data_IF_407746677622
#
_entry.id   IF_407746677622
#
_cell.length_a   1.000
_cell.length_b   1.000
_cell.length_c   1.000
_cell.angle_alpha   90.00
_cell.angle_beta   90.00
_cell.angle_gamma   90.00
#
_symmetry.space_group_name_H-M   'P 1'
#
loop_
_entity.id
_entity.type
_entity.pdbx_description
1 polymer ?
#
# COMPACT_ATOMS: atom_id res chain seq x y z
N UNK A 1 -36.46 21.63 -3.43
CA UNK A 1 -35.12 21.87 -4.03
C UNK A 1 -34.45 22.37 -2.34
N UNK A 2 -35.31 23.03 -1.17
CA UNK A 2 -34.18 23.35 -0.29
C UNK A 2 -34.25 22.15 0.65
N UNK A 3 -35.34 21.07 0.80
CA UNK A 3 -35.18 19.81 1.36
C UNK A 3 -33.49 18.73 0.78
N UNK A 4 -33.28 19.45 -0.80
CA UNK A 4 -31.82 18.70 -0.80
C UNK A 4 -30.89 19.87 -0.25
N UNK A 5 -30.70 20.89 0.08
CA UNK A 5 -29.83 21.97 0.52
C UNK A 5 -29.78 21.77 1.38
N UNK A 6 -30.73 21.58 2.18
CA UNK A 6 -30.37 21.03 4.25
C UNK A 6 -29.75 19.16 4.09
N UNK A 7 -30.15 18.38 2.96
CA UNK A 7 -29.63 17.28 3.13
C UNK A 7 -28.29 17.61 3.20
N UNK A 8 -27.55 18.44 1.90
CA UNK A 8 -26.15 18.45 1.67
C UNK A 8 -25.16 19.33 2.72
N UNK A 9 -25.86 20.06 3.18
CA UNK A 9 -25.58 20.83 4.30
C UNK A 9 -25.21 20.69 5.51
N UNK A 10 -26.17 19.40 5.97
CA UNK A 10 -25.81 18.00 6.91
C UNK A 10 -24.72 17.55 6.83
N UNK A 11 -24.78 16.45 4.99
CA UNK A 11 -24.02 15.73 5.08
C UNK A 11 -22.48 16.72 5.35
N UNK A 12 -22.24 17.79 4.32
CA UNK A 12 -21.05 18.64 4.47
C UNK A 12 -20.78 18.86 6.36
N UNK A 13 -21.54 18.96 6.70
CA UNK A 13 -21.21 19.14 8.52
C UNK A 13 -20.36 17.92 9.02
N UNK A 14 -21.39 16.60 8.07
CA UNK A 14 -20.77 14.96 9.21
C UNK A 14 -19.51 14.86 8.33
N UNK A 15 -18.79 15.48 7.32
CA UNK A 15 -17.40 15.22 6.65
C UNK A 15 -16.23 15.54 7.90
N UNK A 16 -15.31 14.39 8.18
CA UNK A 16 -14.24 14.68 8.69
C UNK A 16 -13.48 15.53 8.41
N UNK A 17 -12.79 16.25 9.58
CA UNK A 17 -11.90 17.77 9.11
C UNK A 17 -10.90 17.46 8.19
N UNK A 18 -10.35 18.33 7.21
CA UNK A 18 -9.25 18.21 6.84
C UNK A 18 -8.19 17.34 7.70
N UNK A 19 -8.04 18.01 9.04
CA UNK A 19 -7.35 17.73 9.62
C UNK A 19 -7.13 15.71 10.14
N UNK A 20 -8.46 15.42 10.39
CA UNK A 20 -8.54 14.13 10.73
C UNK A 20 -8.47 13.36 9.51
N UNK A 21 -8.51 13.50 8.17
CA UNK A 21 -8.21 13.10 7.29
C UNK A 21 -6.79 12.85 7.01
N UNK A 22 -5.87 14.14 7.08
CA UNK A 22 -4.35 14.03 6.96
C UNK A 22 -4.07 13.20 8.08
N UNK A 23 -4.14 13.20 9.64
CA UNK A 23 -3.56 12.45 10.22
C UNK A 23 -3.92 11.07 10.34
N UNK A 24 -4.69 10.29 9.65
CA UNK A 24 -5.66 9.23 9.35
C UNK A 24 -4.25 8.72 8.11
N UNK A 25 -3.84 9.58 7.01
CA UNK A 25 -2.73 9.38 5.90
C UNK A 25 -1.86 9.27 6.22
N UNK A 26 -1.49 10.02 7.03
CA UNK A 26 -0.04 10.55 7.61
C UNK A 26 0.36 8.87 8.58
N UNK A 27 -0.96 8.56 9.40
CA UNK A 27 -0.50 7.16 10.45
C UNK A 27 -0.67 5.57 9.04
N UNK A 28 -0.94 5.95 7.89
CA UNK A 28 -1.57 5.15 7.18
C UNK A 28 0.12 4.64 6.31
N UNK A 29 0.39 5.89 6.35
CA UNK A 29 1.89 6.08 5.20
C UNK A 29 2.94 5.79 6.34
N UNK A 30 2.87 5.84 7.50
CA UNK A 30 3.65 5.24 8.66
C UNK A 30 3.78 3.76 8.77
N UNK A 31 2.17 3.32 9.20
CA UNK A 31 2.12 1.95 9.19
C UNK A 31 2.59 1.14 7.19
N UNK A 32 2.45 1.80 6.47
CA UNK A 32 3.21 1.46 4.97
C UNK A 32 4.70 1.66 5.54
N UNK A 33 5.25 2.34 5.97
CA UNK A 33 6.58 1.92 6.10
C UNK A 33 6.73 1.06 6.93
N UNK A 34 6.81 0.52 7.87
CA UNK A 34 6.72 -0.25 9.27
C UNK A 34 6.47 -1.52 8.42
N UNK A 35 5.55 -1.97 7.42
CA UNK A 35 4.62 -3.18 5.78
C UNK A 35 6.08 -2.95 5.48
N UNK A 36 6.52 -2.29 4.83
CA UNK A 36 7.56 -2.27 3.88
C UNK A 36 9.13 -2.48 4.89
N UNK A 37 9.48 -2.59 5.59
CA UNK A 37 10.29 -3.13 6.71
C UNK A 37 10.51 -4.17 6.66
N UNK A 38 9.04 -5.17 7.55
CA UNK A 38 8.93 -6.23 7.92
C UNK A 38 8.77 -7.38 6.72
N UNK A 39 8.46 -7.09 5.35
CA UNK A 39 8.68 -6.97 3.81
C UNK A 39 10.17 -7.28 3.33
N UNK A 40 11.13 -6.69 3.60
CA UNK A 40 12.44 -7.27 3.71
C UNK A 40 12.62 -8.20 3.89
N UNK A 41 12.65 -8.80 5.06
CA UNK A 41 12.43 -10.36 5.69
C UNK A 41 12.19 -11.36 4.57
N UNK A 42 11.50 -11.64 3.61
CA UNK A 42 11.03 -12.18 2.75
C UNK A 42 12.22 -12.40 1.19
N UNK A 43 12.00 -10.42 1.36
CA UNK A 43 12.85 -9.88 -0.53
C UNK A 43 14.20 -10.03 -0.20
N UNK A 44 15.15 -10.41 1.51
CA UNK A 44 16.00 -10.69 1.46
C UNK A 44 16.67 -12.17 1.34
N UNK A 45 15.51 -13.34 1.29
CA UNK A 45 15.47 -14.75 1.65
C UNK A 45 15.54 -15.35 0.06
N UNK A 46 15.06 -14.28 -1.00
CA UNK A 46 14.55 -14.55 -2.24
C UNK A 46 15.00 -14.03 -2.92
N UNK A 47 15.94 -14.48 -4.72
CA UNK A 47 16.60 -14.36 -5.57
C UNK A 47 16.52 -12.77 -5.64
N UNK A 48 14.88 -12.87 -6.42
CA UNK A 48 14.77 -11.29 -6.99
C UNK A 48 13.99 -10.55 -6.08
N UNK A 49 13.79 -10.64 -4.57
CA UNK A 49 13.44 -10.37 -3.93
C UNK A 49 13.31 -8.49 -3.67
N UNK A 50 14.75 -8.00 -4.25
CA UNK A 50 14.61 -6.83 -4.20
C UNK A 50 14.78 -5.99 -5.94
N UNK A 51 14.56 -7.05 -7.07
CA UNK A 51 14.03 -6.99 -8.34
C UNK A 51 13.14 -5.94 -8.51
N UNK A 52 12.20 -5.23 -8.37
CA UNK A 52 11.31 -4.66 -7.98
C UNK A 52 11.54 -3.26 -7.74
N UNK A 53 12.42 -3.13 -6.61
CA UNK A 53 12.72 -2.33 -6.10
C UNK A 53 13.71 -1.28 -6.96
N UNK A 54 14.93 -2.48 -7.55
CA UNK A 54 15.54 -2.17 -8.43
C UNK A 54 15.40 -1.33 -9.64
N UNK A 55 14.24 -2.14 -10.08
CA UNK A 55 13.50 -1.55 -11.58
C UNK A 55 12.86 -0.32 -11.13
N UNK A 56 11.74 -0.33 -10.14
CA UNK A 56 11.64 1.00 -9.93
C UNK A 56 12.28 2.39 -9.82
N UNK A 57 13.92 1.87 -9.38
CA UNK A 57 14.72 2.94 -8.32
C UNK A 57 15.37 3.48 -10.16
N UNK A 58 15.40 2.27 -11.23
CA UNK A 58 15.83 2.89 -12.32
C UNK A 58 15.24 3.52 -13.40
N UNK A 59 14.11 3.68 -13.04
CA UNK A 59 13.09 4.10 -13.92
C UNK A 59 12.91 5.64 -13.27
N UNK A 60 13.47 5.99 -12.14
CA UNK A 60 13.44 7.20 -11.47
C UNK A 60 15.13 7.66 -11.69
N UNK A 61 15.75 7.13 -11.75
CA UNK A 61 17.18 7.35 -12.11
C UNK A 61 17.59 7.37 -13.19
N UNK A 62 16.65 6.72 -14.21
CA UNK A 62 17.12 6.51 -15.47
C UNK A 62 18.45 6.04 -16.34
N UNK A 63 18.73 5.07 -15.72
CA UNK A 63 19.93 4.08 -15.50
C UNK A 63 19.03 2.31 -15.94
N UNK A 64 19.94 1.72 -16.17
CA UNK A 64 19.50 0.48 -16.17
C UNK A 64 19.85 -0.21 -14.65
N UNK A 65 18.93 -1.26 -14.88
CA UNK A 65 18.82 -1.74 -12.99
C UNK A 65 19.82 -2.34 -12.44
N UNK A 66 21.12 -3.07 -13.48
CA UNK A 66 22.24 -3.39 -12.88
C UNK A 66 22.96 -2.50 -12.46
N UNK A 67 22.61 -0.76 -12.27
CA UNK A 67 23.24 0.61 -12.47
C UNK A 67 22.93 1.48 -10.86
N UNK A 68 22.16 0.43 -10.69
CA UNK A 68 21.77 1.24 -9.59
C UNK A 68 21.69 0.64 -8.43
N UNK A 69 22.26 1.55 -6.92
CA UNK A 69 23.21 1.36 -5.84
C UNK A 69 21.82 0.55 -4.85
N UNK A 70 22.41 -0.54 -3.80
CA UNK A 70 20.78 -1.22 -2.98
C UNK A 70 20.68 -0.39 -2.18
N UNK A 71 20.95 1.47 -1.92
CA UNK A 71 20.57 1.95 -1.04
C UNK A 71 19.16 2.97 -1.82
N UNK A 72 19.48 3.40 -2.78
CA UNK A 72 18.41 4.02 -4.02
C UNK A 72 17.68 2.67 -4.16
N UNK A 73 17.58 1.87 -4.61
CA UNK A 73 16.74 0.74 -4.28
C UNK A 73 16.06 0.64 -3.55
N UNK A 74 16.92 0.48 -1.63
CA UNK A 74 16.14 0.58 -0.81
C UNK A 74 15.18 1.72 -0.20
N UNK A 75 15.39 3.14 -0.61
CA UNK A 75 14.87 3.86 -0.55
C UNK A 75 13.50 4.13 -1.16
N UNK A 76 13.56 4.06 -2.75
CA UNK A 76 12.44 3.84 -3.12
C UNK A 76 11.56 2.80 -3.04
N UNK A 77 11.75 1.27 -2.76
CA UNK A 77 10.73 0.22 -1.70
C UNK A 77 9.94 1.49 -0.40
N UNK A 78 10.62 1.86 0.38
CA UNK A 78 10.28 2.52 1.52
C UNK A 78 9.40 3.20 1.18
N UNK A 79 9.75 4.36 0.35
CA UNK A 79 8.93 5.97 0.12
C UNK A 79 7.34 4.60 -0.42
N UNK A 80 7.51 3.53 -1.87
CA UNK A 80 6.93 2.93 -1.86
C UNK A 80 5.72 2.03 -0.87
N UNK A 81 6.16 1.94 0.14
CA UNK A 81 5.55 1.44 1.35
C UNK A 81 4.69 2.17 1.66
N UNK A 82 5.46 3.57 2.06
CA UNK A 82 4.46 5.12 2.67
C UNK A 82 3.62 5.42 1.60
N UNK A 83 3.62 5.42 0.86
CA UNK A 83 2.42 5.65 -0.04
C UNK A 83 1.45 4.69 -0.51
N UNK A 84 1.95 3.35 0.06
CA UNK A 84 0.85 1.81 -0.18
C UNK A 84 0.24 2.24 1.53
N UNK A 85 0.52 2.51 2.17
CA UNK A 85 0.06 2.93 2.96
C UNK A 85 -1.12 4.37 3.43
N UNK A 86 -0.18 5.31 2.70
CA UNK A 86 -1.49 6.41 2.36
C UNK A 86 -2.46 5.88 1.75
N UNK A 87 -2.20 5.42 1.01
CA UNK A 87 -3.41 4.79 0.06
C UNK A 87 -4.29 3.46 0.05
N UNK A 88 -3.72 2.90 1.60
CA UNK A 88 -4.50 2.13 2.63
C UNK A 88 -5.53 3.03 3.04
N UNK A 89 -5.10 3.93 3.56
CA UNK A 89 -5.81 5.02 4.86
C UNK A 89 -6.78 5.69 3.94
N UNK A 90 -7.04 6.07 2.60
CA UNK A 90 -7.93 6.70 1.90
C UNK A 90 -9.22 5.82 1.31
N UNK A 91 -8.42 4.37 1.17
CA UNK A 91 -9.40 3.19 0.88
C UNK A 91 -10.59 3.06 1.97
N UNK A 92 -9.71 2.93 3.37
CA UNK A 92 -10.39 2.28 4.41
C UNK A 92 -11.37 3.87 4.62
N UNK A 93 -10.96 5.36 4.37
CA UNK A 93 -11.80 6.34 5.07
C UNK A 93 -13.07 5.61 4.15
N UNK A 94 -13.01 5.52 2.25
CA UNK A 94 -14.01 5.05 1.80
C UNK A 94 -14.72 4.43 2.23
N UNK A 95 -14.27 3.21 2.19
CA UNK A 95 -15.01 1.65 2.58
C UNK A 95 -15.43 1.81 4.07
N UNK A 96 -15.09 2.36 5.14
CA UNK A 96 -15.97 2.73 6.38
C UNK A 96 -17.09 3.71 6.27
N UNK A 97 -16.80 4.56 5.68
CA UNK A 97 -18.49 5.44 5.02
C UNK A 97 -19.30 4.48 4.39
N UNK A 98 -19.16 3.87 4.30
CA UNK A 98 -20.45 2.91 3.22
C UNK A 98 -20.33 1.47 3.62
N UNK A 99 -19.71 1.13 4.67
CA UNK A 99 -20.51 -0.34 4.91
C UNK A 99 -20.77 -0.25 6.22
N UNK A 100 -22.13 -0.93 6.83
CA UNK A 100 -22.13 -0.73 7.85
C UNK A 100 -21.41 -1.47 9.22
N UNK A 101 -21.04 -0.74 10.25
CA UNK A 101 -20.07 -1.47 11.48
C UNK A 101 -20.70 -2.88 11.54
N UNK A 102 -19.60 -3.42 12.10
CA UNK A 102 -19.48 -5.04 12.32
C UNK A 102 -18.27 -5.48 13.03
N UNK A 103 -18.33 -4.79 14.46
CA UNK A 103 -16.81 -5.13 14.75
C UNK A 103 -16.96 -6.55 15.50
N UNK A 104 -15.71 -6.95 15.29
CA UNK A 104 -15.31 -7.91 16.06
C UNK A 104 -14.21 -7.69 16.81
N UNK A 105 -14.66 -8.41 18.13
CA UNK A 105 -13.70 -7.84 19.41
C UNK A 105 -13.19 -6.45 19.37
N UNK A 106 -14.07 -5.46 19.87
CA UNK A 106 -14.66 -4.16 19.68
C UNK A 106 -13.90 -3.18 18.37
N UNK A 107 -13.08 -4.51 17.30
CA UNK A 107 -12.52 -3.24 15.73
C UNK A 107 -13.24 -3.98 14.91
N UNK A 108 -13.80 -2.47 13.89
CA UNK A 108 -14.17 -3.20 12.68
C UNK A 108 -13.41 -3.69 11.44
N UNK A 109 -13.42 -4.66 11.77
CA UNK A 109 -12.47 -5.48 10.52
C UNK A 109 -12.80 -5.69 9.01
N UNK A 110 -14.20 -5.61 8.88
CA UNK A 110 -14.57 -5.72 6.97
C UNK A 110 -13.61 -4.61 6.09
N UNK A 111 -13.64 -3.38 6.55
CA UNK A 111 -12.99 -1.71 6.03
C UNK A 111 -11.48 -2.23 6.04
N UNK A 112 -10.49 -2.97 7.03
CA UNK A 112 -9.18 -3.09 6.89
C UNK A 112 -8.87 -4.25 5.92
N UNK A 113 -9.99 -5.31 5.78
CA UNK A 113 -9.78 -6.63 5.31
C UNK A 113 -9.87 -5.86 4.02
N UNK A 114 -10.62 -5.17 3.44
CA UNK A 114 -11.31 -4.52 1.91
C UNK A 114 -9.83 -3.76 1.57
N UNK A 115 -9.51 -2.98 1.78
CA UNK A 115 -9.02 -1.64 1.93
C UNK A 115 -7.21 -2.58 1.64
N UNK A 116 -6.92 -3.49 2.77
CA UNK A 116 -5.49 -4.25 2.86
C UNK A 116 -5.55 -5.18 0.86
N UNK A 117 -6.88 -5.74 0.81
CA UNK A 117 -6.94 -6.70 -0.25
C UNK A 117 -6.41 -5.38 -1.66
N UNK A 118 -7.63 -4.32 -1.77
CA UNK A 118 -7.35 -3.57 -2.48
C UNK A 118 -5.65 -2.86 -2.76
N UNK A 119 -5.08 -2.62 -1.67
CA UNK A 119 -3.81 -2.50 -1.84
C UNK A 119 -2.43 -3.35 -2.42
N UNK A 120 -2.57 -4.73 -1.61
CA UNK A 120 -2.09 -6.08 -2.16
C UNK A 120 -2.41 -6.11 -3.39
N UNK A 121 -3.54 -6.10 -4.14
CA UNK A 121 -3.79 -6.62 -5.75
C UNK A 121 -3.56 -5.07 -6.43
N UNK A 122 -3.28 -3.74 -6.05
CA UNK A 122 -2.80 -2.62 -6.58
C UNK A 122 -1.60 -2.53 -6.23
N UNK A 123 -0.76 -3.02 -5.80
CA UNK A 123 0.56 -3.54 -5.36
C UNK A 123 1.45 -4.27 -6.66
N UNK A 124 0.80 -5.56 -6.54
CA UNK A 124 1.32 -6.91 -7.34
C UNK A 124 0.71 -6.40 -9.04
N UNK A 125 -0.77 -5.63 -9.56
CA UNK A 125 -1.14 -5.09 -10.67
C UNK A 125 -0.03 -4.01 -11.12
N UNK A 126 0.07 -3.16 -10.16
CA UNK A 126 1.24 -1.82 -10.42
C UNK A 126 2.62 -2.25 -10.91
N UNK A 127 2.71 -3.25 -10.62
CA UNK A 127 4.36 -4.22 -10.15
C UNK A 127 4.36 -4.93 -11.87
N UNK A 128 3.04 -5.58 -11.55
CA UNK A 128 3.21 -6.75 -12.69
C UNK A 128 3.17 -6.17 -14.45
N UNK A 129 2.45 -4.89 -14.58
CA UNK A 129 1.91 -4.46 -16.09
C UNK A 129 2.78 -3.35 -15.96
N UNK A 130 3.08 -2.59 -14.89
CA UNK A 130 4.12 -1.40 -15.42
C UNK A 130 5.53 -1.18 -14.91
N UNK A 131 5.71 -1.72 -13.81
CA UNK A 131 7.07 -1.88 -13.36
C UNK A 131 7.93 -2.90 -14.50
N UNK A 132 7.14 -4.28 -14.13
CA UNK A 132 8.27 -5.10 -14.75
C UNK A 132 8.61 -5.17 -16.02
N UNK A 133 7.92 -4.73 -16.61
CA UNK A 133 8.00 -4.50 -18.16
C UNK A 133 8.89 -3.42 -18.26
N UNK A 134 9.48 -2.60 -17.56
CA UNK A 134 10.83 -1.91 -17.96
C UNK A 134 11.89 -2.29 -17.23
N UNK A 135 12.21 -3.67 -16.87
CA UNK A 135 13.33 -4.26 -16.44
C UNK A 135 14.12 -4.65 -17.26
N UNK A 136 13.63 -4.50 -18.72
CA UNK A 136 14.49 -4.76 -19.88
C UNK A 136 14.92 -6.04 -20.48
N UNK A 137 15.21 -7.02 -21.66
CA UNK A 137 14.66 -7.93 -21.83
C UNK A 137 15.17 -9.15 -21.24
N UNK A 138 16.19 -9.12 -21.10
CA UNK A 138 16.79 -9.87 -19.58
C UNK A 138 16.30 -10.82 -18.43
N UNK A 139 15.83 -9.61 -17.67
CA UNK A 139 14.15 -9.68 -16.66
C UNK A 139 13.25 -10.20 -16.77
N UNK A 140 12.80 -9.58 -17.83
CA UNK A 140 11.13 -9.57 -18.35
C UNK A 140 11.08 -11.13 -19.33
N UNK A 141 11.99 -11.31 -20.33
CA UNK A 141 11.59 -12.45 -20.99
C UNK A 141 12.13 -13.81 -20.22
N UNK A 142 13.04 -13.91 -19.52
CA UNK A 142 13.69 -15.12 -18.87
C UNK A 142 13.18 -15.39 -17.93
N UNK A 143 12.81 -14.34 -16.83
CA UNK A 143 12.63 -14.45 -15.16
C UNK A 143 11.52 -13.82 -14.96
N UNK A 144 10.41 -13.69 -15.57
CA UNK A 144 9.25 -12.56 -15.16
C UNK A 144 8.53 -13.07 -14.01
N UNK A 145 8.03 -14.42 -14.38
CA UNK A 145 6.96 -15.67 -13.70
C UNK A 145 7.58 -15.67 -12.42
N UNK A 146 9.30 -16.30 -12.31
CA UNK A 146 9.78 -16.14 -11.03
C UNK A 146 9.26 -14.93 -10.09
N UNK A 147 10.28 -13.78 -11.08
CA UNK A 147 10.02 -12.39 -10.30
C UNK A 147 8.81 -11.93 -9.67
N UNK A 148 7.24 -12.16 -10.36
CA UNK A 148 6.28 -12.49 -9.92
C UNK A 148 6.06 -13.20 -8.80
N UNK A 149 6.19 -14.03 -9.02
CA UNK A 149 5.92 -15.16 -7.64
C UNK A 149 6.14 -14.73 -6.37
N UNK A 150 8.24 -13.96 -6.51
CA UNK A 150 8.19 -13.57 -5.17
C UNK A 150 7.77 -12.38 -4.83
N UNK A 151 7.61 -11.53 -6.01
CA UNK A 151 6.96 -10.08 -5.24
C UNK A 151 5.31 -10.33 -4.35
N UNK A 152 4.40 -11.35 -5.23
CA UNK A 152 3.72 -12.30 -4.75
C UNK A 152 3.36 -12.17 -3.18
N UNK A 153 4.31 -13.17 -2.89
CA UNK A 153 4.82 -13.32 -1.21
C UNK A 153 5.08 -12.25 -0.75
N UNK A 154 5.84 -11.47 -1.29
CA UNK A 154 6.42 -10.44 -0.36
C UNK A 154 5.11 -9.37 0.16
N UNK A 155 4.33 -8.73 -1.21
CA UNK A 155 2.67 -8.51 -1.42
C UNK A 155 1.88 -8.63 0.00
N UNK A 156 2.42 -10.12 0.24
CA UNK A 156 1.41 -10.84 0.85
C UNK A 156 1.96 -10.59 2.40
N UNK A 157 3.19 -10.21 2.52
CA UNK A 157 3.65 -10.15 3.73
C UNK A 157 3.14 -8.52 3.96
N UNK A 158 3.59 -7.85 3.67
CA UNK A 158 3.17 -6.15 3.26
C UNK A 158 1.62 -6.49 3.40
N UNK A 159 0.86 -7.34 2.82
CA UNK A 159 -0.77 -6.87 3.34
C UNK A 159 -0.87 -7.79 4.53
N UNK A 160 -0.82 -8.72 5.07
CA UNK A 160 -0.60 -9.00 6.71
C UNK A 160 -0.13 -8.08 7.66
N UNK A 161 0.81 -7.63 7.11
CA UNK A 161 1.58 -6.71 8.43
C UNK A 161 0.52 -5.33 8.30
N UNK A 162 0.06 -5.08 7.43
CA UNK A 162 -0.74 -3.63 6.98
C UNK A 162 -2.59 -4.47 7.91
N UNK A 163 -2.65 -5.53 7.52
CA UNK A 163 -3.99 -6.05 8.50
C UNK A 163 -4.00 -6.58 9.84
N UNK A 164 -2.64 -6.53 10.52
CA UNK A 164 -1.93 -6.29 11.77
C UNK A 164 -1.70 -5.04 12.52
N UNK A 165 -1.42 -4.38 11.85
CA UNK A 165 -0.74 -3.06 12.74
C UNK A 165 -2.30 -1.90 12.40
N UNK A 166 -2.77 -1.60 11.44
CA UNK A 166 -3.42 -0.98 11.04
C UNK A 166 -4.76 -0.72 11.93
N UNK A 167 -5.37 -1.84 12.36
CA UNK A 167 -6.64 -1.89 13.23
C UNK A 167 -6.33 -1.65 14.95
N UNK A 168 -4.79 -2.26 15.10
CA UNK A 168 -4.62 -1.62 16.16
C UNK A 168 -4.37 -0.53 16.69
N UNK A 169 -3.81 0.41 15.61
CA UNK A 169 -2.93 1.94 15.80
C UNK A 169 -4.56 2.93 15.48
N UNK A 170 -5.45 2.40 14.70
CA UNK A 170 -6.56 3.19 13.97
C UNK A 170 -7.39 3.18 15.18
N UNK A 171 -7.85 1.94 15.96
CA UNK A 171 -8.62 1.97 17.28
C UNK A 171 -8.54 2.60 18.28
N UNK A 172 -6.97 3.31 18.62
CA UNK A 172 -6.42 4.23 19.70
C UNK A 172 -6.75 5.52 19.37
N UNK A 173 -7.23 5.78 18.18
CA UNK A 173 -7.24 7.41 17.66
C UNK A 173 -8.71 7.74 17.37
N UNK A 174 -9.79 6.75 18.16
CA UNK A 174 -11.46 7.30 18.26
C UNK A 174 -11.20 8.51 19.52
#
# INVERSE_FOLDING_TARGET
>A
MLDQLSAVVAALGSLPSVGVVASRVALGAIVGVAAAVVMDIPMWRQEEGFTPAYIAASVIRRTRPDNVDFLDANLVHHVAGALSGAFYALVYLVVDSVLPEAPLFGVDFPPHVISTGVVVASIYVLFSQFVLPRAGRSIYEERATAVRGQWLRSSLVFGATLLILAPALFAGIA
#
